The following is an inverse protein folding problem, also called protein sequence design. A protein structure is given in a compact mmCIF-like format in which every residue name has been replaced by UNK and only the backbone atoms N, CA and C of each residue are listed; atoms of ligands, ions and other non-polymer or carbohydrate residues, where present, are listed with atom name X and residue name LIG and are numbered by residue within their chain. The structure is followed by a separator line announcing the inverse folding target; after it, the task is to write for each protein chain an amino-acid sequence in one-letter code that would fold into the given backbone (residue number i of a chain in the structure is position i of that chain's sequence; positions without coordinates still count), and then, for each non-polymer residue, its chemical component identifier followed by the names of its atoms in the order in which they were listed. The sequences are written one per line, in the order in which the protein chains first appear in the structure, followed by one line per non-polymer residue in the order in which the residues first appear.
data_IF_090423070669
#
_entry.id   IF_090423070669
#
_cell.length_a   1.000
_cell.length_b   1.000
_cell.length_c   1.000
_cell.angle_alpha   90.00
_cell.angle_beta   90.00
_cell.angle_gamma   90.00
#
_symmetry.space_group_name_H-M   'P 1'
#
loop_
_entity.id
_entity.type
_entity.pdbx_description
1 polymer ?
#
# COMPACT_ATOMS: atom_id res chain seq x y z
N UNK A 1 -4.96 36.73 -56.39
CA UNK A 1 -5.10 35.29 -56.00
C UNK A 1 -4.57 35.29 -54.49
N UNK A 2 -5.02 34.07 -54.02
CA UNK A 2 -5.19 34.19 -52.80
C UNK A 2 -3.99 33.74 -51.88
N UNK A 3 -3.68 34.35 -51.02
CA UNK A 3 -2.54 34.32 -50.31
C UNK A 3 -2.82 32.89 -49.47
N UNK A 4 -1.21 32.25 -49.32
CA UNK A 4 -1.33 30.91 -49.05
C UNK A 4 -0.97 30.83 -47.27
N UNK A 5 -1.16 30.39 -46.43
CA UNK A 5 -0.72 29.44 -45.24
C UNK A 5 -1.02 28.34 -44.43
N UNK A 6 -0.10 27.69 -45.00
CA UNK A 6 -0.06 26.23 -44.90
C UNK A 6 -0.53 25.64 -45.62
N UNK A 7 -1.74 24.50 -45.83
CA UNK A 7 -1.96 24.04 -46.61
C UNK A 7 -3.43 24.43 -47.18
N UNK A 8 -3.70 25.74 -46.48
CA UNK A 8 -5.16 26.66 -46.95
C UNK A 8 -4.43 28.10 -47.86
N UNK A 9 -5.10 28.00 -48.94
CA UNK A 9 -5.66 29.31 -49.66
C UNK A 9 -7.00 29.81 -49.49
N UNK A 10 -6.82 31.36 -49.52
CA UNK A 10 -7.35 31.65 -49.19
C UNK A 10 -8.31 32.52 -50.37
N UNK A 11 -9.80 32.14 -50.28
CA UNK A 11 -10.48 32.28 -51.40
C UNK A 11 -11.15 33.73 -51.20
N UNK A 12 -12.24 33.93 -50.16
CA UNK A 12 -12.39 35.08 -49.97
C UNK A 12 -12.56 35.76 -48.28
N UNK A 13 -12.63 37.09 -48.20
CA UNK A 13 -12.82 37.52 -47.09
C UNK A 13 -13.92 38.46 -46.72
N UNK A 14 -14.61 38.27 -45.46
CA UNK A 14 -15.41 39.26 -45.07
C UNK A 14 -15.49 39.13 -43.44
N UNK A 15 -16.74 39.89 -43.26
CA UNK A 15 -17.00 40.04 -41.94
C UNK A 15 -18.16 38.58 -41.61
N UNK A 16 -18.30 38.46 -40.65
CA UNK A 16 -18.88 37.38 -39.89
C UNK A 16 -19.97 37.81 -39.16
N UNK A 17 -21.16 37.63 -38.70
CA UNK A 17 -22.52 38.40 -38.21
C UNK A 17 -22.02 38.83 -37.02
N UNK A 18 -21.02 38.75 -35.91
CA UNK A 18 -20.25 39.56 -34.99
C UNK A 18 -18.90 40.58 -35.19
N UNK A 19 -19.34 40.66 -36.52
CA UNK A 19 -17.87 41.99 -37.52
C UNK A 19 -16.96 41.20 -37.46
N UNK A 20 -16.51 39.99 -37.02
CA UNK A 20 -15.13 39.64 -36.91
C UNK A 20 -14.39 39.43 -38.65
N UNK A 21 -13.32 39.77 -39.15
CA UNK A 21 -12.95 39.41 -40.47
C UNK A 21 -12.51 37.90 -40.05
N UNK A 22 -12.96 37.00 -40.80
CA UNK A 22 -12.68 35.56 -41.43
C UNK A 22 -12.22 35.66 -43.15
N UNK A 23 -11.77 34.41 -43.45
CA UNK A 23 -11.35 34.20 -44.39
C UNK A 23 -11.98 32.66 -44.78
N UNK A 24 -12.73 32.47 -45.78
CA UNK A 24 -12.85 31.11 -46.63
C UNK A 24 -12.02 30.83 -47.23
N UNK A 25 -11.17 29.44 -46.62
CA UNK A 25 -10.27 28.99 -47.43
C UNK A 25 -10.44 27.52 -48.25
N UNK A 26 -9.83 27.50 -49.22
CA UNK A 26 -9.75 26.36 -49.67
C UNK A 26 -8.68 25.29 -48.88
N UNK A 27 -8.63 24.36 -48.48
CA UNK A 27 -7.29 22.95 -48.32
C UNK A 27 -6.77 22.52 -49.78
N UNK A 28 -5.87 22.14 -49.55
CA UNK A 28 -4.79 21.26 -50.52
C UNK A 28 -5.60 19.79 -50.60
N UNK A 29 -6.59 19.31 -49.25
CA UNK A 29 -7.19 18.20 -49.52
C UNK A 29 -8.82 18.44 -50.10
N UNK A 30 -8.80 19.53 -50.64
CA UNK A 30 -10.42 19.50 -51.54
C UNK A 30 -11.45 20.48 -50.62
N UNK A 31 -11.37 19.79 -49.55
CA UNK A 31 -12.36 20.54 -48.12
C UNK A 31 -11.93 22.17 -47.95
N UNK A 32 -12.99 23.22 -47.92
CA UNK A 32 -13.34 24.51 -47.67
C UNK A 32 -13.90 24.67 -45.95
N UNK A 33 -12.99 25.25 -45.37
CA UNK A 33 -13.09 25.98 -43.87
C UNK A 33 -13.25 27.60 -43.85
N UNK A 34 -13.93 28.13 -43.29
CA UNK A 34 -14.28 29.36 -42.51
C UNK A 34 -13.13 29.82 -41.37
N UNK A 35 -12.45 30.37 -41.34
CA UNK A 35 -11.62 30.51 -40.33
C UNK A 35 -11.16 32.37 -39.91
N UNK A 36 -10.68 32.62 -38.86
CA UNK A 36 -10.46 33.74 -38.48
C UNK A 36 -9.10 34.22 -39.20
N UNK A 37 -9.39 35.56 -39.74
CA UNK A 37 -8.19 35.79 -40.45
C UNK A 37 -6.64 35.84 -39.72
N UNK A 38 -6.91 36.55 -38.55
CA UNK A 38 -5.88 36.73 -36.94
C UNK A 38 -5.16 35.31 -37.24
N UNK A 39 -5.98 33.97 -36.80
CA UNK A 39 -5.32 32.98 -36.73
C UNK A 39 -5.25 32.29 -38.11
N UNK A 40 -5.08 32.26 -38.99
CA UNK A 40 -4.25 31.97 -40.37
C UNK A 40 -2.86 32.71 -40.27
N UNK A 41 -3.20 34.18 -40.25
CA UNK A 41 -1.81 35.03 -40.58
C UNK A 41 -1.16 34.70 -39.57
N UNK A 42 -1.58 34.58 -38.49
CA UNK A 42 -0.33 33.87 -36.84
C UNK A 42 -0.11 32.54 -37.33
N UNK A 43 -0.25 32.03 -37.63
CA UNK A 43 0.09 30.39 -38.51
C UNK A 43 -0.77 29.31 -37.49
N UNK A 44 -1.83 29.78 -36.56
CA UNK A 44 -2.45 28.63 -35.55
C UNK A 44 -3.28 27.87 -36.47
N UNK A 45 -3.65 28.36 -37.68
CA UNK A 45 -4.57 27.05 -38.65
C UNK A 45 -3.86 27.01 -39.62
N UNK A 46 -3.53 25.75 -40.24
CA UNK A 46 -2.94 25.33 -41.28
C UNK A 46 -3.14 24.70 -41.99
N UNK A 47 -4.42 24.03 -41.68
CA UNK A 47 -5.28 23.12 -42.67
C UNK A 47 -6.93 23.30 -41.94
N UNK A 48 -7.65 22.87 -42.52
CA UNK A 48 -9.01 22.41 -42.49
C UNK A 48 -9.07 21.30 -41.03
N UNK A 49 -8.14 20.62 -40.83
CA UNK A 49 -8.15 19.68 -39.59
C UNK A 49 -7.71 18.42 -40.16
N UNK A 50 -7.01 18.62 -41.74
CA UNK A 50 -6.50 17.22 -41.94
C UNK A 50 -5.40 17.04 -41.84
N UNK A 51 -4.41 17.90 -41.43
CA UNK A 51 -2.95 17.81 -41.39
C UNK A 51 -3.02 16.95 -39.74
N UNK A 52 -3.73 17.42 -38.45
CA UNK A 52 -4.36 17.42 -37.66
C UNK A 52 -4.77 15.74 -37.35
N UNK A 53 -5.61 15.13 -37.89
CA UNK A 53 -5.90 13.97 -38.36
C UNK A 53 -4.76 12.86 -39.19
N UNK A 54 -3.84 13.39 -40.27
CA UNK A 54 -3.01 12.42 -40.58
C UNK A 54 -2.26 12.47 -39.19
N UNK A 55 -1.79 13.37 -38.89
CA UNK A 55 -0.75 13.32 -37.36
C UNK A 55 -1.28 12.65 -36.03
N UNK A 56 -2.32 12.47 -35.74
CA UNK A 56 -3.07 11.92 -35.03
C UNK A 56 -3.01 10.08 -35.27
N UNK A 57 -2.63 9.84 -36.83
CA UNK A 57 -2.51 8.40 -37.28
C UNK A 57 -1.56 8.10 -37.26
N UNK A 58 -0.17 9.12 -37.11
CA UNK A 58 1.35 8.58 -37.33
C UNK A 58 1.73 8.38 -35.36
N UNK A 59 2.09 6.58 -35.26
CA UNK A 59 2.22 6.31 -33.85
C UNK A 59 3.78 5.79 -33.93
N UNK A 60 4.28 5.84 -33.47
CA UNK A 60 6.21 5.25 -33.00
C UNK A 60 5.60 3.75 -32.84
N UNK A 61 6.36 2.86 -33.98
CA UNK A 61 6.34 1.55 -34.23
C UNK A 61 6.74 0.90 -33.20
N UNK A 62 6.75 0.38 -32.22
CA UNK A 62 7.48 -0.33 -31.47
C UNK A 62 7.88 -2.38 -31.74
N UNK A 63 6.95 -2.60 -32.69
CA UNK A 63 7.32 -4.16 -33.09
C UNK A 63 8.56 -4.50 -32.93
N UNK A 64 9.04 -5.75 -32.19
CA UNK A 64 9.82 -6.44 -32.04
C UNK A 64 10.66 -5.49 -30.70
N UNK A 65 10.11 -4.21 -30.21
CA UNK A 65 10.49 -3.99 -29.15
C UNK A 65 10.30 -4.55 -27.92
N UNK A 66 11.63 -4.65 -26.43
CA UNK A 66 11.15 -5.22 -25.22
C UNK A 66 10.97 -4.38 -24.39
N UNK A 67 9.80 -4.49 -23.80
CA UNK A 67 9.54 -4.05 -22.12
C UNK A 67 9.20 -4.81 -20.87
N UNK A 68 10.71 -5.38 -19.93
CA UNK A 68 10.55 -6.06 -19.14
C UNK A 68 10.49 -7.56 -19.94
N UNK A 69 9.48 -7.93 -19.12
CA UNK A 69 8.84 -9.48 -19.80
C UNK A 69 8.46 -9.68 -20.80
N UNK A 70 7.80 -8.25 -21.44
CA UNK A 70 6.86 -8.12 -22.55
C UNK A 70 7.74 -7.87 -23.83
N UNK A 71 7.60 -8.55 -25.52
CA UNK A 71 7.71 -8.09 -26.59
C UNK A 71 6.61 -7.26 -27.41
N UNK A 72 6.17 -6.01 -28.16
CA UNK A 72 5.75 -5.54 -28.89
C UNK A 72 5.80 -5.82 -29.66
N UNK A 73 4.65 -6.97 -30.37
CA UNK A 73 4.05 -7.81 -31.69
C UNK A 73 4.00 -7.10 -32.58
N UNK A 74 2.40 -6.41 -32.17
CA UNK A 74 2.08 -5.28 -33.53
C UNK A 74 1.19 -4.52 -33.09
N UNK A 75 0.65 -3.34 -33.67
CA UNK A 75 -0.26 -2.31 -33.11
C UNK A 75 -1.70 -3.13 -33.55
N UNK A 76 -2.73 -2.01 -32.47
CA UNK A 76 -4.20 -2.85 -32.63
C UNK A 76 -5.16 -1.70 -32.98
N UNK A 77 -6.08 -1.65 -34.07
CA UNK A 77 -6.84 -0.32 -34.01
C UNK A 77 -7.58 -0.16 -32.44
N UNK A 78 -7.62 -0.51 -31.21
CA UNK A 78 -7.86 -0.01 -30.27
C UNK A 78 -7.09 1.48 -29.78
N UNK A 79 -7.56 2.34 -29.24
CA UNK A 79 -7.12 3.04 -28.96
C UNK A 79 -7.19 3.75 -27.45
N UNK A 80 -6.33 3.69 -26.66
CA UNK A 80 -6.69 4.50 -25.22
C UNK A 80 -6.30 5.66 -25.13
N UNK A 81 -6.78 6.65 -24.49
CA UNK A 81 -6.70 7.67 -24.53
C UNK A 81 -5.92 8.42 -25.46
N UNK A 82 -6.15 8.41 -26.60
CA UNK A 82 -5.57 8.43 -27.99
C UNK A 82 -4.65 7.87 -28.35
N UNK A 83 -3.77 7.50 -27.70
CA UNK A 83 -2.66 6.29 -27.86
C UNK A 83 -3.23 4.86 -28.45
N UNK A 84 -1.87 4.27 -29.60
CA UNK A 84 -1.95 3.16 -29.99
C UNK A 84 -1.94 2.03 -29.14
N UNK A 85 -2.70 1.14 -29.02
CA UNK A 85 -2.32 0.06 -28.24
C UNK A 85 -1.61 -1.44 -28.40
N UNK A 86 -1.49 -1.91 -28.04
CA UNK A 86 -0.60 -3.18 -28.30
C UNK A 86 -0.73 -4.35 -28.46
N UNK A 87 -0.37 -5.54 -29.17
CA UNK A 87 -0.33 -6.70 -28.68
C UNK A 87 1.19 -6.91 -28.52
N UNK A 88 1.04 -7.56 -27.33
CA UNK A 88 2.40 -7.82 -26.80
C UNK A 88 2.52 -9.14 -26.07
N UNK A 89 3.79 -9.84 -26.38
CA UNK A 89 3.64 -11.34 -25.57
C UNK A 89 4.95 -11.06 -24.74
N UNK A 90 4.35 -12.03 -23.95
CA UNK A 90 4.95 -11.87 -22.52
C UNK A 90 5.81 -13.23 -22.62
N UNK A 91 7.03 -13.12 -21.52
CA UNK A 91 7.86 -14.52 -21.41
C UNK A 91 7.48 -15.51 -20.80
N UNK A 92 6.03 -15.58 -20.53
CA UNK A 92 5.44 -17.07 -19.67
C UNK A 92 4.68 -17.10 -20.75
N UNK A 93 4.73 -17.07 -21.93
CA UNK A 93 3.64 -17.37 -23.38
C UNK A 93 2.19 -16.56 -23.39
N UNK A 94 1.88 -15.74 -22.32
CA UNK A 94 0.89 -15.19 -22.62
C UNK A 94 0.88 -14.06 -23.37
N UNK A 95 -0.24 -13.74 -23.46
CA UNK A 95 -0.45 -12.26 -24.69
C UNK A 95 -1.44 -11.08 -24.33
N UNK A 96 -1.11 -10.02 -23.90
CA UNK A 96 -1.59 -8.77 -23.18
C UNK A 96 -1.97 -7.77 -24.39
N UNK A 97 -2.64 -6.92 -23.98
CA UNK A 97 -2.65 -5.54 -24.74
C UNK A 97 -2.72 -4.59 -24.23
N UNK A 98 -1.55 -3.33 -24.25
CA UNK A 98 -0.66 -2.85 -23.54
C UNK A 98 -0.68 -1.54 -24.30
N UNK A 99 -0.83 -0.04 -23.92
CA UNK A 99 -1.19 1.29 -24.43
C UNK A 99 0.39 1.12 -24.55
N UNK A 100 1.25 2.27 -25.77
CA UNK A 100 2.11 3.15 -25.88
C UNK A 100 2.90 3.08 -24.85
N UNK A 101 2.00 4.81 -24.32
CA UNK A 101 2.41 4.77 -23.31
C UNK A 101 3.06 4.33 -22.02
N UNK A 102 2.01 3.13 -21.81
CA UNK A 102 2.34 2.49 -20.59
C UNK A 102 3.34 1.27 -21.16
N UNK A 103 3.51 0.77 -21.97
CA UNK A 103 4.99 0.66 -22.43
C UNK A 103 6.18 1.01 -21.92
N UNK A 104 6.54 2.13 -23.19
CA UNK A 104 7.65 3.28 -22.85
C UNK A 104 7.94 3.97 -21.85
N UNK A 105 7.04 4.30 -20.53
CA UNK A 105 7.13 4.63 -19.37
C UNK A 105 7.73 3.83 -18.72
N UNK A 106 7.02 2.51 -19.11
CA UNK A 106 7.43 1.20 -18.08
C UNK A 106 6.50 0.81 -17.21
N UNK A 107 5.43 1.65 -16.81
CA UNK A 107 4.43 0.37 -16.21
C UNK A 107 3.97 -0.59 -16.51
N UNK A 108 3.90 -1.06 -17.49
CA UNK A 108 3.35 -2.37 -17.96
C UNK A 108 5.00 -2.93 -18.24
N UNK A 109 5.10 -4.38 -17.57
CA UNK A 109 6.70 -4.66 -17.80
C UNK A 109 6.36 -6.16 -17.76
N UNK A 110 5.40 -6.71 -17.36
CA UNK A 110 4.89 -8.04 -17.18
C UNK A 110 3.16 -8.07 -17.65
N UNK A 111 2.97 -9.70 -18.23
CA UNK A 111 1.21 -9.73 -17.83
C UNK A 111 0.45 -9.57 -16.99
N UNK A 112 1.16 -9.31 -15.68
CA UNK A 112 0.60 -9.61 -14.42
C UNK A 112 1.26 -11.40 -13.97
N UNK A 113 2.02 -12.33 -14.45
CA UNK A 113 2.25 -13.57 -14.29
C UNK A 113 3.63 -13.22 -13.21
N UNK A 114 4.39 -12.58 -13.04
CA UNK A 114 5.29 -11.91 -12.00
C UNK A 114 4.86 -11.59 -10.91
N UNK A 115 3.99 -11.41 -10.67
CA UNK A 115 2.53 -10.96 -9.76
C UNK A 115 2.51 -12.15 -9.06
N UNK A 116 1.92 -12.84 -10.16
CA UNK A 116 1.17 -14.58 -9.64
C UNK A 116 2.89 -15.53 -9.38
N UNK A 117 3.78 -15.06 -10.27
CA UNK A 117 4.88 -15.93 -9.10
C UNK A 117 5.73 -15.88 -8.05
N UNK A 118 5.52 -14.03 -7.67
CA UNK A 118 5.77 -13.69 -6.32
C UNK A 118 5.02 -14.14 -5.24
N UNK A 119 3.41 -14.61 -5.79
CA UNK A 119 2.71 -14.78 -4.62
C UNK A 119 2.68 -16.45 -4.55
N UNK A 120 3.30 -17.25 -5.19
CA UNK A 120 3.56 -18.75 -4.44
C UNK A 120 4.28 -18.60 -3.97
N UNK A 121 4.25 -19.53 -2.74
CA UNK A 121 4.70 -20.00 -1.28
C UNK A 121 4.57 -20.88 -0.92
N UNK A 122 4.49 -21.81 -2.41
CA UNK A 122 4.11 -23.39 -1.78
C UNK A 122 5.25 -23.94 -1.31
N UNK A 123 5.28 -24.93 -0.45
CA UNK A 123 6.21 -25.07 0.09
C UNK A 123 7.47 -24.51 1.04
N UNK A 124 7.31 -23.13 1.26
CA UNK A 124 7.83 -21.70 2.06
C UNK A 124 7.82 -22.49 3.47
N UNK A 125 8.61 -22.01 4.10
CA UNK A 125 8.10 -22.37 5.82
C UNK A 125 8.71 -20.91 6.67
N UNK A 126 7.71 -20.47 7.13
CA UNK A 126 7.54 -19.21 8.09
C UNK A 126 7.77 -19.56 9.43
N UNK A 127 8.44 -19.78 10.18
CA UNK A 127 8.30 -19.96 11.85
C UNK A 127 8.38 -21.84 12.07
N UNK A 128 7.24 -22.21 12.49
CA UNK A 128 6.74 -23.56 12.57
C UNK A 128 5.38 -23.90 10.77
N UNK A 129 5.44 -22.59 10.54
CA UNK A 129 4.02 -22.88 9.32
C UNK A 129 4.86 -23.25 7.70
N UNK A 130 4.46 -24.52 7.58
CA UNK A 130 4.64 -24.56 6.19
C UNK A 130 3.24 -24.37 4.82
N UNK A 131 3.91 -23.44 4.28
CA UNK A 131 2.45 -23.22 3.15
C UNK A 131 2.69 -24.52 1.87
N UNK A 132 0.96 -24.91 1.91
CA UNK A 132 0.88 -26.35 1.33
C UNK A 132 0.12 -25.86 -0.16
N UNK A 133 -1.03 -24.65 -0.14
CA UNK A 133 -1.73 -24.46 -0.99
C UNK A 133 -2.65 -22.87 -1.15
N UNK A 134 -3.13 -22.49 -1.47
CA UNK A 134 -4.03 -21.18 -1.91
C UNK A 134 -5.19 -21.38 -0.85
N UNK A 135 -5.91 -20.73 0.12
CA UNK A 135 -7.21 -21.07 0.33
C UNK A 135 -8.32 -20.35 -0.20
N UNK A 136 -8.66 -21.25 -0.98
CA UNK A 136 -9.85 -20.50 -1.98
C UNK A 136 -11.07 -20.55 -1.73
N UNK A 137 -11.46 -20.55 -0.04
CA UNK A 137 -12.41 -20.39 0.88
C UNK A 137 -12.54 -18.43 1.10
N UNK A 138 -12.02 -17.90 0.77
CA UNK A 138 -11.94 -16.73 0.90
C UNK A 138 -12.01 -15.55 -0.47
N UNK A 139 -13.22 -15.00 -0.88
CA UNK A 139 -13.07 -14.28 -2.51
C UNK A 139 -12.28 -13.10 -2.19
N UNK A 140 -11.35 -12.74 -0.79
CA UNK A 140 -11.21 -11.49 -0.78
C UNK A 140 -9.27 -11.22 -1.22
N UNK A 141 -9.42 -10.27 -1.85
CA UNK A 141 -7.58 -10.05 -2.16
C UNK A 141 -6.25 -9.91 -1.00
N UNK A 142 -6.75 -10.50 0.38
CA UNK A 142 -5.87 -10.67 0.94
C UNK A 142 -5.63 -12.07 0.62
N UNK A 143 -5.28 -12.72 -0.53
CA UNK A 143 -5.01 -14.18 -0.39
C UNK A 143 -4.51 -14.63 0.17
N UNK A 144 -5.33 -15.76 1.34
CA UNK A 144 -4.71 -16.66 2.26
C UNK A 144 -4.55 -18.30 1.77
N UNK A 145 -3.26 -18.59 2.49
CA UNK A 145 -2.99 -20.01 2.11
C UNK A 145 -3.15 -21.27 3.27
N UNK A 146 -3.26 -22.08 2.97
CA UNK A 146 -3.39 -23.12 3.98
C UNK A 146 -1.91 -23.68 4.31
N UNK A 147 -1.76 -23.85 6.01
CA UNK A 147 -0.41 -23.71 6.11
C UNK A 147 -0.81 -25.40 7.31
N UNK A 148 0.22 -26.19 7.38
CA UNK A 148 0.94 -27.14 8.13
C UNK A 148 1.66 -26.12 9.05
N UNK A 149 1.14 -26.66 10.73
CA UNK A 149 2.11 -26.49 11.52
C UNK A 149 3.26 -27.79 11.92
N UNK A 150 3.58 -27.54 12.71
CA UNK A 150 4.73 -28.51 13.23
C UNK A 150 4.16 -29.44 13.74
N UNK A 151 2.95 -28.96 14.62
CA UNK A 151 2.27 -29.59 15.44
C UNK A 151 1.04 -30.70 14.80
N UNK A 152 1.24 -30.62 13.47
CA UNK A 152 -0.27 -31.52 12.65
C UNK A 152 -1.18 -30.81 12.24
N UNK A 153 -1.36 -29.52 13.10
CA UNK A 153 -2.68 -28.85 12.71
C UNK A 153 -2.40 -28.15 11.25
N UNK A 154 -3.79 -27.68 10.63
CA UNK A 154 -4.09 -26.84 9.43
C UNK A 154 -4.38 -25.38 9.84
N UNK A 155 -3.82 -24.49 9.45
CA UNK A 155 -4.73 -23.30 9.40
C UNK A 155 -4.00 -22.61 8.26
N UNK A 156 -5.66 -21.39 8.53
CA UNK A 156 -5.70 -20.40 7.02
C UNK A 156 -4.81 -19.28 7.03
N UNK A 157 -3.96 -18.56 6.85
CA UNK A 157 -3.29 -17.75 6.80
C UNK A 157 -2.47 -16.65 5.84
N UNK A 158 -2.87 -15.14 5.83
CA UNK A 158 -2.45 -14.63 5.02
C UNK A 158 -1.20 -13.93 4.59
N UNK A 159 -0.62 -14.53 3.35
CA UNK A 159 0.83 -13.82 3.01
C UNK A 159 1.14 -13.11 3.97
N UNK A 160 0.98 -11.92 3.74
CA UNK A 160 1.40 -10.62 4.66
C UNK A 160 1.71 -11.03 6.04
N UNK A 161 1.05 -11.54 6.81
CA UNK A 161 0.98 -12.18 8.43
C UNK A 161 2.45 -13.11 8.21
N UNK A 162 2.66 -14.03 7.25
CA UNK A 162 3.82 -14.97 6.89
C UNK A 162 4.92 -14.63 7.13
N UNK A 163 4.88 -13.62 5.63
CA UNK A 163 5.67 -12.68 5.26
C UNK A 163 6.21 -11.66 6.44
N UNK A 164 5.58 -10.85 7.07
CA UNK A 164 5.86 -10.32 8.48
C UNK A 164 6.25 -11.32 9.54
N UNK A 165 6.38 -12.00 9.63
CA UNK A 165 6.50 -12.68 10.75
C UNK A 165 4.95 -12.43 12.04
N UNK A 166 4.55 -11.83 11.68
CA UNK A 166 2.86 -11.79 13.21
C UNK A 166 2.28 -13.05 12.91
N UNK A 167 2.33 -13.89 11.92
CA UNK A 167 1.72 -15.59 12.28
C UNK A 167 2.81 -16.44 11.91
N UNK A 168 3.40 -17.36 13.02
CA UNK A 168 3.82 -18.31 13.52
C UNK A 168 3.79 -19.44 13.47
N UNK A 169 2.86 -19.91 13.49
CA UNK A 169 2.50 -21.01 14.62
C UNK A 169 0.79 -20.99 14.12
N UNK A 170 -0.01 -22.12 13.83
CA UNK A 170 -1.10 -22.28 14.02
C UNK A 170 -1.98 -21.76 15.92
N UNK A 171 -1.54 -21.13 16.19
CA UNK A 171 -1.77 -20.92 17.45
C UNK A 171 -1.34 -22.13 18.57
N UNK A 172 -0.53 -22.51 18.39
CA UNK A 172 -0.28 -23.92 19.32
C UNK A 172 1.20 -23.97 19.87
N UNK A 173 1.29 -22.50 19.64
CA UNK A 173 2.35 -21.56 20.42
C UNK A 173 2.13 -20.67 21.52
N UNK A 174 0.70 -20.54 21.52
CA UNK A 174 -0.16 -19.60 22.43
C UNK A 174 -0.64 -20.88 23.53
N UNK A 175 -0.22 -21.90 23.53
CA UNK A 175 -0.75 -22.99 24.59
C UNK A 175 1.17 -23.25 25.14
N UNK A 176 1.72 -23.17 26.24
CA UNK A 176 0.90 -22.83 27.64
C UNK A 176 2.16 -22.06 28.76
N UNK A 177 1.78 -20.44 28.50
CA UNK A 177 2.08 -19.84 30.02
C UNK A 177 1.10 -19.95 30.85
N UNK A 178 0.87 -20.78 31.95
CA UNK A 178 0.34 -20.79 32.93
C UNK A 178 0.65 -19.69 33.58
N UNK A 179 0.24 -18.36 33.10
CA UNK A 179 -0.06 -17.38 33.88
C UNK A 179 -0.56 -17.67 35.33
N UNK A 180 -0.42 -17.53 36.62
CA UNK A 180 -0.74 -17.86 38.14
C UNK A 180 -1.34 -16.52 38.12
N UNK A 181 -2.71 -16.92 37.72
CA UNK A 181 -4.02 -15.42 37.85
C UNK A 181 -4.46 -15.83 39.63
N UNK A 182 -4.16 -14.82 40.47
CA UNK A 182 -4.46 -14.81 41.44
C UNK A 182 -5.24 -13.81 41.88
N UNK A 183 -6.48 -13.89 42.07
CA UNK A 183 -7.49 -12.28 42.34
C UNK A 183 -7.06 -11.53 41.18
N UNK A 184 -7.20 -12.29 39.76
CA UNK A 184 -7.42 -11.30 38.21
C UNK A 184 -6.21 -10.33 38.28
N UNK A 185 -4.84 -10.87 39.15
CA UNK A 185 -3.40 -10.49 38.95
C UNK A 185 -2.85 -11.72 38.57
N UNK A 186 -2.18 -11.32 37.55
CA UNK A 186 -0.83 -12.25 37.05
C UNK A 186 0.55 -12.13 37.64
N UNK A 187 1.20 -13.30 38.48
CA UNK A 187 2.07 -13.00 39.15
C UNK A 187 3.46 -12.97 38.89
N UNK A 188 3.56 -13.49 37.93
CA UNK A 188 4.76 -13.17 37.30
C UNK A 188 5.16 -11.95 36.05
N UNK A 189 3.71 -11.58 35.42
CA UNK A 189 3.91 -10.12 35.25
C UNK A 189 3.83 -9.04 36.45
N UNK A 190 3.78 -9.54 37.60
CA UNK A 190 3.85 -8.58 38.57
C UNK A 190 5.24 -8.81 39.57
N UNK A 191 5.58 -9.91 39.43
CA UNK A 191 7.03 -9.84 40.23
C UNK A 191 8.31 -9.98 38.86
N UNK A 192 8.05 -9.24 37.83
CA UNK A 192 8.59 -8.92 36.62
C UNK A 192 9.50 -7.69 36.62
N UNK A 193 10.97 -7.79 36.58
CA UNK A 193 11.69 -6.29 36.84
C UNK A 193 11.07 -5.53 35.14
N UNK A 194 10.68 -6.20 34.21
CA UNK A 194 11.10 -6.10 32.37
C UNK A 194 10.15 -4.91 32.72
N UNK A 195 10.84 -4.04 31.77
CA UNK A 195 9.96 -2.53 31.44
C UNK A 195 9.63 -2.71 30.02
N UNK A 196 8.01 -2.50 29.68
CA UNK A 196 7.75 -2.35 28.58
C UNK A 196 8.56 -1.87 27.59
N UNK A 197 8.46 -2.04 26.38
CA UNK A 197 9.53 -1.47 25.13
C UNK A 197 8.65 0.47 25.25
N UNK A 198 7.46 0.19 25.28
CA UNK A 198 6.59 1.77 25.34
C UNK A 198 6.73 2.40 26.46
N UNK A 199 7.46 2.04 27.64
CA UNK A 199 7.31 2.79 28.75
C UNK A 199 8.59 4.26 28.09
N UNK A 200 7.89 5.07 28.48
CA UNK A 200 9.19 6.43 28.33
C UNK A 200 9.59 6.74 29.17
N UNK A 201 8.80 6.65 30.50
CA UNK A 201 9.69 7.39 32.06
C UNK A 201 10.70 6.16 32.60
N UNK A 202 10.97 4.96 32.30
CA UNK A 202 11.35 4.63 32.89
C UNK A 202 11.25 3.52 34.00
N UNK A 203 9.70 4.17 34.64
CA UNK A 203 9.27 3.95 35.53
C UNK A 203 7.93 2.62 35.64
N UNK A 204 7.71 2.22 36.19
CA UNK A 204 5.92 1.35 35.66
C UNK A 204 4.81 1.55 35.89
N UNK A 205 4.11 1.89 35.39
CA UNK A 205 2.98 2.86 35.99
C UNK A 205 2.68 4.53 36.42
N UNK A 206 4.26 4.86 35.77
CA UNK A 206 4.45 6.39 35.77
C UNK A 206 4.31 7.02 34.40
N UNK A 207 3.78 8.20 34.12
CA UNK A 207 3.47 8.24 32.56
C UNK A 207 3.64 9.90 32.89
N UNK A 208 4.43 10.63 31.77
CA UNK A 208 4.08 12.41 31.78
C UNK A 208 2.60 12.54 30.90
N UNK A 209 1.66 13.17 31.51
CA UNK A 209 0.90 14.03 30.81
C UNK A 209 1.14 15.56 30.36
N UNK A 210 1.17 15.90 28.41
CA UNK A 210 1.31 17.53 28.37
C UNK A 210 0.33 18.27 28.91
N UNK A 211 -0.83 18.03 28.81
CA UNK A 211 -1.65 18.87 28.87
C UNK A 211 -1.72 20.02 30.26
N UNK A 212 -1.19 18.93 31.02
CA UNK A 212 -1.43 19.88 32.41
C UNK A 212 0.03 19.58 33.32
N UNK A 213 1.41 19.16 32.43
CA UNK A 213 2.40 19.85 32.45
C UNK A 213 2.77 18.69 33.94
N UNK A 214 2.55 17.39 34.16
CA UNK A 214 2.47 16.77 35.65
C UNK A 214 3.21 15.03 35.23
N UNK A 215 3.27 14.43 35.78
CA UNK A 215 3.54 13.27 35.59
C UNK A 215 2.23 12.65 37.09
N UNK A 216 1.93 11.34 36.54
CA UNK A 216 0.62 10.54 36.69
C UNK A 216 1.65 9.68 37.11
N UNK A 217 0.98 8.77 38.30
CA UNK A 217 1.52 7.68 39.46
C UNK A 217 -0.27 6.78 38.88
N UNK A 218 0.24 5.53 38.34
CA UNK A 218 -0.76 4.59 38.74
C UNK A 218 -0.74 3.76 38.89
N UNK A 219 -1.81 2.19 39.64
CA UNK A 219 -0.98 0.84 39.66
C UNK A 219 -2.41 0.61 39.28
N UNK A 220 -2.26 -0.58 38.77
CA UNK A 220 -3.50 -1.65 38.53
C UNK A 220 -2.88 -3.17 39.39
N UNK A 221 -4.17 -3.33 40.34
CA UNK A 221 -3.80 -4.37 41.17
C UNK A 221 -5.14 -5.23 41.26
N UNK A 222 -5.93 -6.68 41.58
CA UNK A 222 -6.93 -7.17 41.41
C UNK A 222 -7.76 -6.95 41.01
N UNK A 223 -7.71 -6.28 39.80
CA UNK A 223 -8.62 -5.67 38.77
C UNK A 223 -8.95 -4.14 39.54
N UNK A 224 -8.59 -3.68 39.64
CA UNK A 224 -8.63 -2.42 40.27
C UNK A 224 -7.44 -1.37 39.78
N UNK A 225 -8.10 -0.32 39.32
CA UNK A 225 -6.88 1.04 38.92
C UNK A 225 -6.92 1.88 39.90
N UNK A 226 -5.91 2.15 40.66
CA UNK A 226 -5.52 2.74 41.84
C UNK A 226 -4.59 4.11 41.12
N UNK A 227 -5.27 5.32 41.23
CA UNK A 227 -4.85 6.60 40.97
C UNK A 227 -4.01 7.18 42.44
N UNK A 228 -2.71 7.02 42.25
CA UNK A 228 -1.89 7.33 43.18
C UNK A 228 -1.24 8.66 43.45
N UNK A 229 -1.50 9.74 42.49
CA UNK A 229 -1.39 10.68 42.35
C UNK A 229 -1.08 11.68 40.72
N UNK A 230 -0.87 13.46 41.03
CA UNK A 230 -0.46 13.70 40.14
C UNK A 230 0.88 14.73 40.55
N UNK A 231 1.98 14.49 40.58
CA UNK A 231 3.07 15.02 40.72
C UNK A 231 4.21 16.14 39.36
N UNK A 232 4.89 17.42 40.08
CA UNK A 232 5.32 17.71 39.22
C UNK A 232 6.50 17.61 38.72
N UNK A 233 6.87 16.56 39.55
CA UNK A 233 8.77 15.96 38.81
C UNK A 233 8.51 14.43 38.90
N UNK A 234 9.14 13.97 38.34
CA UNK A 234 9.21 12.28 38.16
C UNK A 234 9.52 11.57 39.58
N UNK A 235 10.50 11.61 39.96
CA UNK A 235 10.78 11.16 41.42
C UNK A 235 9.75 10.92 42.57
N UNK A 236 8.54 11.93 42.41
CA UNK A 236 7.76 12.32 43.56
C UNK A 236 6.97 10.97 42.88
N UNK A 237 6.22 10.92 41.71
CA UNK A 237 5.51 10.18 40.91
C UNK A 237 5.80 8.51 41.17
N UNK A 238 7.59 8.23 40.88
CA UNK A 238 8.11 7.15 41.05
C UNK A 238 8.28 6.59 42.61
N UNK A 239 8.04 7.39 43.97
CA UNK A 239 8.08 7.51 45.13
C UNK A 239 6.41 6.89 44.93
N UNK A 240 5.77 7.58 44.69
CA UNK A 240 4.39 7.09 45.05
C UNK A 240 3.90 5.82 44.37
N UNK A 241 4.45 5.16 43.47
CA UNK A 241 4.57 3.98 42.55
C UNK A 241 5.10 3.40 43.63
N UNK A 242 6.26 3.47 44.17
CA UNK A 242 7.24 2.68 44.82
C UNK A 242 5.98 2.55 46.22
N UNK A 243 6.19 3.25 46.61
CA UNK A 243 4.99 3.15 48.10
C UNK A 243 3.56 2.07 48.23
N UNK A 244 3.29 2.39 46.82
CA UNK A 244 1.82 1.48 46.59
C UNK A 244 2.16 0.09 46.04
N UNK A 245 3.46 0.07 45.24
CA UNK A 245 3.62 -1.08 45.28
C UNK A 245 4.30 -2.27 46.90
N UNK A 246 5.06 -1.56 47.65
CA UNK A 246 5.62 -2.29 48.80
C UNK A 246 3.84 -2.55 50.04
N UNK A 247 2.93 -1.55 49.20
CA UNK A 247 1.71 -1.56 50.37
C UNK A 247 0.71 -2.82 49.72
N UNK A 248 0.53 -2.77 48.32
CA UNK A 248 -0.12 -3.77 47.40
C UNK A 248 0.36 -5.29 46.73
N UNK A 249 1.21 -4.68 46.49
CA UNK A 249 2.25 -6.05 45.74
C UNK A 249 3.11 -7.02 46.59
N UNK A 250 3.91 -6.25 47.09
CA UNK A 250 5.15 -6.84 48.00
C UNK A 250 4.44 -8.31 48.98
N UNK A 251 3.19 -7.49 49.92
CA UNK A 251 3.00 -8.49 50.67
C UNK A 251 2.21 -9.71 49.58
N UNK A 252 1.43 -9.55 48.92
CA UNK A 252 0.71 -10.55 47.89
C UNK A 252 1.63 -11.54 47.08
N UNK A 253 3.27 -10.91 46.90
CA UNK A 253 4.34 -11.61 46.30
C UNK A 253 5.14 -12.62 47.36
N UNK A 254 5.06 -12.16 48.87
CA UNK A 254 5.39 -12.92 49.82
C UNK A 254 4.68 -14.11 50.02
N UNK A 255 3.12 -13.46 50.13
CA UNK A 255 2.04 -14.46 49.84
C UNK A 255 1.72 -16.06 49.31
N UNK A 256 2.44 -15.34 47.61
CA UNK A 256 2.46 -16.40 46.87
C UNK A 256 4.02 -16.88 46.34
N UNK A 257 4.92 -16.60 47.15
CA UNK A 257 6.01 -16.79 47.04
C UNK A 257 6.89 -18.44 46.71
N UNK A 258 5.43 -19.27 46.70
CA UNK A 258 5.85 -20.78 46.71
C UNK A 258 5.76 -21.22 45.28
N UNK A 259 4.76 -20.14 44.80
CA UNK A 259 4.40 -20.18 43.40
C UNK A 259 5.41 -19.93 42.40
N UNK A 260 6.19 -18.48 42.56
CA UNK A 260 7.46 -18.38 41.66
C UNK A 260 8.94 -19.37 41.81
N UNK A 261 8.58 -20.04 42.81
CA UNK A 261 9.78 -20.82 42.77
C UNK A 261 9.52 -22.51 42.42
N UNK A 262 8.53 -22.81 42.15
CA UNK A 262 8.63 -24.08 41.36
C UNK A 262 8.67 -24.33 40.11
N UNK A 263 8.90 -23.49 38.86
CA UNK A 263 9.11 -22.83 38.09
C UNK A 263 10.75 -23.35 37.40
N UNK A 264 11.47 -23.55 38.81
CA UNK A 264 13.02 -23.32 38.65
C UNK A 264 13.54 -24.41 38.69
N UNK A 265 12.74 -26.12 38.88
CA UNK A 265 13.39 -27.24 39.39
C UNK A 265 12.65 -28.25 38.27
N UNK A 266 11.83 -27.50 36.97
CA UNK A 266 11.48 -28.77 36.00
C UNK A 266 12.18 -27.95 34.40
#
# INVERSE_FOLDING_TARGET
MGQKFGILTVLKEFKNEKGYLVCECKCECGNTKIVYKSNVVAGRTKSCGCLEEKNRRKYRDLRGQRFGRLIANRPTEHRSSGSVVWKCSCDCGNTILVSAPNLTRGFTKSCGCHSLEKRDITNQRFGNLTALYPDTSDESLSQKWICRCDCGNLCSVSISNLKNGHTQSCGCLQKIDYRTLIDGTCLEIVASTKIPINNRSGIKGVSYESRSNSWIAKIRFKGVDYYLGKYDNIADAGQARWEAEERLIRPFLEDNSYLLNREKES
#
